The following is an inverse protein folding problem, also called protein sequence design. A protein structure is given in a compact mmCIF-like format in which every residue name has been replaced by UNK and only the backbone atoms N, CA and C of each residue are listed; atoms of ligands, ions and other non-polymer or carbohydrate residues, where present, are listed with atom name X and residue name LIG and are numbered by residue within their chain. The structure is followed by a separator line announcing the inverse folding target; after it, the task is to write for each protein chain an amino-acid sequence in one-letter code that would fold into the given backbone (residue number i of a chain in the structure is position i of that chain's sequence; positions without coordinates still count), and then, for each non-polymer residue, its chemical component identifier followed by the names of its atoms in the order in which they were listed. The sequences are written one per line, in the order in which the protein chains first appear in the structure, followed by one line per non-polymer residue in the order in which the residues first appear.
data_IF_745521098675
#
_entry.id   IF_745521098675
#
_cell.length_a   1.000
_cell.length_b   1.000
_cell.length_c   1.000
_cell.angle_alpha   90.00
_cell.angle_beta   90.00
_cell.angle_gamma   90.00
#
_symmetry.space_group_name_H-M   'P 1'
#
loop_
_entity.id
_entity.type
_entity.pdbx_description
1 polymer ?
#
# COMPACT_ATOMS: atom_id res chain seq x y z
N UNK A 1 -15.40 30.09 -5.11
CA UNK A 1 -13.96 30.64 -5.16
C UNK A 1 -13.22 28.87 -4.62
N UNK A 2 -14.11 28.20 -4.18
CA UNK A 2 -13.47 27.00 -3.91
C UNK A 2 -13.49 25.28 -4.64
N UNK A 3 -14.05 25.54 -5.78
CA UNK A 3 -13.88 24.50 -6.63
C UNK A 3 -12.22 24.77 -7.78
N UNK A 4 -11.81 26.06 -6.91
CA UNK A 4 -10.16 26.09 -7.67
C UNK A 4 -9.36 25.09 -6.23
N UNK A 5 -9.88 25.06 -5.18
CA UNK A 5 -8.91 24.23 -4.48
C UNK A 5 -8.92 23.50 -4.28
N UNK A 6 -10.19 21.83 -4.91
CA UNK A 6 -10.38 20.67 -5.02
C UNK A 6 -9.20 20.36 -6.27
N UNK A 7 -9.15 21.28 -7.47
CA UNK A 7 -8.55 21.42 -8.49
C UNK A 7 -6.93 21.28 -8.11
N UNK A 8 -6.84 22.41 -7.43
CA UNK A 8 -5.27 22.68 -6.50
C UNK A 8 -5.00 21.09 -5.70
N UNK A 9 -5.46 20.71 -5.45
CA UNK A 9 -5.53 19.03 -4.46
C UNK A 9 -5.40 18.17 -5.14
N UNK A 10 -5.97 17.80 -6.02
CA UNK A 10 -6.26 16.79 -7.47
C UNK A 10 -4.73 17.01 -8.23
N UNK A 11 -4.62 18.13 -8.39
CA UNK A 11 -2.91 18.77 -9.69
C UNK A 11 -2.20 18.14 -8.64
N UNK A 12 -1.86 18.76 -7.14
CA UNK A 12 -0.56 18.47 -6.47
C UNK A 12 -1.15 16.73 -6.40
N UNK A 13 -1.59 15.67 -6.14
CA UNK A 13 -1.74 14.42 -6.02
C UNK A 13 -0.84 13.76 -7.66
N UNK A 14 -1.66 14.25 -8.60
CA UNK A 14 -1.51 13.66 -9.81
C UNK A 14 -0.37 14.38 -10.31
N UNK A 15 0.87 15.56 -9.83
CA UNK A 15 1.79 15.77 -10.06
C UNK A 15 2.63 14.77 -9.28
N UNK A 16 2.37 14.64 -7.95
CA UNK A 16 2.96 13.59 -7.40
C UNK A 16 3.07 11.77 -7.99
N UNK A 17 2.01 11.74 -8.35
CA UNK A 17 1.86 10.53 -9.21
C UNK A 17 2.96 10.46 -10.20
N UNK A 18 3.08 11.45 -11.33
CA UNK A 18 3.71 11.70 -12.37
C UNK A 18 5.10 11.44 -11.93
N UNK A 19 5.44 12.53 -11.23
CA UNK A 19 7.07 12.38 -10.72
C UNK A 19 7.80 10.45 -10.44
N UNK A 20 6.46 9.98 -9.02
CA UNK A 20 6.79 8.90 -8.97
C UNK A 20 6.81 7.72 -9.47
N UNK A 21 5.67 8.26 -10.62
CA UNK A 21 5.61 6.74 -11.21
C UNK A 21 7.08 6.51 -12.21
N UNK A 22 7.80 7.23 -12.13
CA UNK A 22 9.08 6.59 -13.04
C UNK A 22 9.56 5.94 -12.32
N UNK A 23 9.65 5.74 -10.83
CA UNK A 23 10.30 4.46 -10.03
C UNK A 23 9.85 3.59 -9.94
N UNK A 24 9.09 2.98 -10.63
CA UNK A 24 7.95 1.93 -10.72
C UNK A 24 7.62 1.20 -12.46
N UNK A 25 8.85 1.98 -13.60
CA UNK A 25 9.03 1.70 -14.79
C UNK A 25 9.43 0.56 -15.04
N UNK A 26 9.36 -0.78 -15.50
CA UNK A 26 9.55 -1.61 -16.11
C UNK A 26 10.85 -1.97 -16.33
N UNK A 27 11.80 -0.65 -16.91
CA UNK A 27 13.24 -1.31 -17.58
C UNK A 27 13.68 -0.25 -16.16
N UNK A 28 13.45 -0.31 -15.44
CA UNK A 28 14.64 0.46 -14.19
C UNK A 28 14.75 -0.93 -13.28
N UNK A 29 16.04 -1.35 -13.35
CA UNK A 29 16.25 -2.55 -12.51
C UNK A 29 17.65 -1.67 -11.36
N UNK A 30 17.93 -2.82 -10.89
CA UNK A 30 18.71 -2.18 -9.11
C UNK A 30 20.17 -1.91 -10.42
N UNK A 31 20.28 -0.87 -9.77
CA UNK A 31 21.77 0.06 -10.34
C UNK A 31 23.20 -0.86 -10.01
N UNK A 32 23.95 -1.00 -10.77
CA UNK A 32 25.46 -1.27 -9.50
C UNK A 32 25.92 -1.02 -8.65
N UNK A 33 26.58 -2.26 -7.93
CA UNK A 33 26.62 -1.90 -6.15
C UNK A 33 25.78 -1.08 -5.26
N UNK A 34 24.16 -1.06 -6.33
CA UNK A 34 22.82 -1.21 -4.95
C UNK A 34 22.99 -2.87 -3.97
N UNK A 35 21.96 -2.06 -2.79
CA UNK A 35 21.87 -3.20 -2.08
C UNK A 35 20.91 -4.45 -2.97
N UNK A 36 20.21 -4.01 -3.66
CA UNK A 36 19.26 -5.14 -4.57
C UNK A 36 20.66 -6.00 -5.76
N UNK A 37 21.47 -5.31 -5.82
CA UNK A 37 22.31 -5.92 -7.16
C UNK A 37 23.43 -6.91 -5.80
N UNK A 38 23.50 -6.36 -4.76
CA UNK A 38 24.04 -7.25 -3.74
C UNK A 38 23.63 -8.13 -3.33
N UNK A 39 22.37 -8.48 -3.39
CA UNK A 39 21.36 -9.16 -2.83
C UNK A 39 20.91 -10.02 -3.68
N UNK A 40 21.09 -9.65 -4.77
CA UNK A 40 21.18 -10.76 -5.96
C UNK A 40 22.54 -11.75 -6.16
N UNK A 41 23.45 -11.11 -6.61
CA UNK A 41 24.88 -11.57 -6.34
C UNK A 41 25.06 -12.60 -5.19
N UNK A 42 24.64 -12.13 -4.05
CA UNK A 42 24.81 -12.86 -2.74
C UNK A 42 23.94 -14.77 -3.00
N UNK A 43 22.95 -14.19 -3.67
CA UNK A 43 22.14 -15.66 -3.99
C UNK A 43 22.84 -16.87 -4.67
N UNK A 44 23.96 -16.26 -5.52
CA UNK A 44 24.53 -17.26 -6.60
C UNK A 44 25.25 -18.36 -5.49
N UNK A 45 25.66 -17.85 -4.50
CA UNK A 45 26.55 -18.42 -3.81
C UNK A 45 25.75 -18.94 -2.84
N UNK A 46 24.43 -19.11 -2.86
CA UNK A 46 24.02 -20.22 -1.54
C UNK A 46 23.87 -21.56 -2.52
N UNK A 47 24.01 -22.61 -1.30
CA UNK A 47 24.33 -24.05 -2.04
C UNK A 47 23.34 -24.45 -2.20
N UNK A 48 22.96 -25.15 -3.32
CA UNK A 48 21.86 -25.62 -4.25
C UNK A 48 20.90 -26.95 -3.39
N UNK A 49 22.17 -26.85 -1.87
CA UNK A 49 21.58 -28.23 -1.44
C UNK A 49 20.32 -27.87 -0.06
N UNK A 50 20.07 -26.85 -0.36
CA UNK A 50 19.22 -26.58 0.48
C UNK A 50 18.18 -25.73 0.86
N UNK A 51 17.54 -26.02 -1.15
CA UNK A 51 16.70 -25.30 -1.89
C UNK A 51 16.54 -24.66 -3.24
N UNK A 52 15.56 -24.56 -3.92
CA UNK A 52 15.59 -23.83 -4.95
C UNK A 52 16.37 -22.31 -5.37
N UNK A 53 17.20 -22.30 -4.37
CA UNK A 53 17.70 -20.44 -4.46
C UNK A 53 18.25 -19.98 -5.34
N UNK A 54 18.41 -18.90 -5.88
CA UNK A 54 18.95 -18.04 -6.98
C UNK A 54 18.26 -17.07 -6.89
N UNK A 55 18.55 -15.97 -7.53
CA UNK A 55 17.46 -14.75 -8.02
C UNK A 55 16.59 -14.88 -7.91
N UNK A 56 15.77 -15.60 -8.47
CA UNK A 56 14.00 -15.92 -8.73
C UNK A 56 13.29 -15.35 -8.02
N UNK A 57 13.59 -16.24 -6.59
CA UNK A 57 13.10 -15.46 -5.10
C UNK A 57 12.97 -14.46 -5.31
N UNK A 58 14.16 -13.89 -5.03
CA UNK A 58 14.09 -12.57 -4.81
C UNK A 58 13.92 -11.12 -5.24
N UNK A 59 13.93 -11.87 -7.19
CA UNK A 59 13.22 -10.99 -8.02
C UNK A 59 11.92 -11.07 -7.86
N UNK A 60 11.39 -11.87 -7.38
CA UNK A 60 9.43 -12.40 -6.98
C UNK A 60 9.29 -11.20 -6.07
N UNK A 61 10.09 -11.18 -4.92
CA UNK A 61 9.72 -10.14 -3.61
C UNK A 61 10.22 -8.57 -4.26
N UNK A 62 10.95 -8.28 -4.72
CA UNK A 62 11.00 -6.99 -5.55
C UNK A 62 9.97 -6.84 -6.55
N UNK A 63 9.61 -7.85 -7.42
CA UNK A 63 8.45 -7.51 -8.60
C UNK A 63 7.04 -7.63 -7.13
N UNK A 64 6.53 -8.47 -6.63
CA UNK A 64 5.58 -8.08 -5.15
C UNK A 64 5.62 -6.17 -5.13
N UNK A 65 6.88 -5.96 -4.53
CA UNK A 65 7.05 -4.37 -3.96
C UNK A 65 6.41 -4.04 -4.93
N UNK A 66 6.95 -3.50 -6.25
CA UNK A 66 6.97 -2.67 -7.07
C UNK A 66 5.28 -2.69 -7.58
N UNK A 67 4.78 -4.38 -7.33
CA UNK A 67 3.02 -4.79 -7.59
C UNK A 67 2.78 -3.76 -6.75
N UNK A 68 3.07 -3.77 -5.44
CA UNK A 68 1.97 -3.13 -4.59
C UNK A 68 2.40 -1.70 -5.02
N UNK A 69 3.55 -1.45 -5.38
CA UNK A 69 3.54 0.05 -5.14
C UNK A 69 3.18 1.25 -6.74
N UNK A 70 3.02 0.36 -7.67
CA UNK A 70 2.67 0.50 -9.40
C UNK A 70 0.89 0.47 -8.68
N UNK A 71 0.21 -0.59 -7.73
CA UNK A 71 -1.23 -0.56 -7.66
C UNK A 71 -1.65 0.91 -6.91
N UNK A 72 -1.05 0.99 -5.77
CA UNK A 72 -1.02 2.81 -5.25
C UNK A 72 -0.74 3.84 -6.03
N UNK A 73 -0.11 3.84 -6.83
CA UNK A 73 0.03 4.88 -8.26
C UNK A 73 -0.94 4.90 -8.53
N UNK A 74 -1.55 3.98 -9.07
CA UNK A 74 -3.11 3.62 -9.30
C UNK A 74 -4.23 4.40 -8.51
N UNK A 75 -4.29 4.22 -7.51
CA UNK A 75 -4.97 4.57 -6.24
C UNK A 75 -4.93 5.85 -6.44
N UNK A 76 -3.79 6.26 -6.32
CA UNK A 76 -3.51 7.65 -5.91
C UNK A 76 -4.07 9.02 -7.33
N UNK A 77 -4.11 7.87 -8.66
CA UNK A 77 -4.22 8.78 -10.05
C UNK A 77 -6.13 8.70 -9.68
N UNK A 78 -6.76 7.55 -9.21
CA UNK A 78 -8.10 7.33 -9.40
C UNK A 78 -8.10 8.48 -8.55
N UNK A 79 -7.75 8.43 -6.72
CA UNK A 79 -8.40 9.45 -6.15
C UNK A 79 -8.44 10.80 -6.26
N UNK A 80 -7.61 11.46 -7.37
CA UNK A 80 -7.42 12.54 -7.51
C UNK A 80 -8.49 12.92 -8.78
N UNK A 81 -8.95 12.09 -9.73
CA UNK A 81 -10.02 11.84 -10.51
C UNK A 81 -11.25 12.17 -9.52
N UNK A 82 -11.32 11.04 -8.33
CA UNK A 82 -12.44 11.71 -7.52
C UNK A 82 -12.61 12.52 -6.78
N UNK A 83 -11.66 13.68 -6.64
CA UNK A 83 -11.68 14.80 -5.63
C UNK A 83 -11.89 15.85 -7.19
N UNK A 84 -12.16 15.87 -8.23
CA UNK A 84 -12.56 16.97 -9.25
C UNK A 84 -13.90 16.24 -9.34
N UNK A 85 -14.23 15.11 -9.35
CA UNK A 85 -15.73 14.88 -9.43
C UNK A 85 -17.14 15.41 -9.34
N UNK A 86 -18.02 14.79 -9.04
CA UNK A 86 -19.37 14.98 -8.61
C UNK A 86 -19.45 13.96 -7.31
N UNK A 87 -18.65 13.83 -6.53
CA UNK A 87 -18.55 12.90 -5.66
C UNK A 87 -18.37 13.86 -4.41
N UNK A 88 -18.66 13.48 -3.18
CA UNK A 88 -18.08 14.07 -1.64
C UNK A 88 -16.97 13.69 -1.66
N UNK A 89 -16.24 13.75 -0.61
CA UNK A 89 -14.75 13.47 -0.61
C UNK A 89 -14.61 12.23 -0.28
N UNK A 90 -15.98 11.38 0.33
CA UNK A 90 -15.89 9.97 0.74
C UNK A 90 -14.93 8.67 -0.19
N UNK A 91 -14.75 8.79 -1.47
CA UNK A 91 -13.77 8.09 -2.46
C UNK A 91 -12.72 8.38 -2.22
N UNK A 92 -12.37 9.51 -2.75
CA UNK A 92 -11.29 9.97 -2.29
C UNK A 92 -10.69 9.45 -1.23
N UNK A 93 -10.94 9.46 0.39
CA UNK A 93 -10.62 9.44 1.86
C UNK A 93 -10.45 7.82 1.66
N UNK A 94 -11.14 7.31 0.87
CA UNK A 94 -11.13 5.37 0.61
C UNK A 94 -10.03 4.87 -0.16
N UNK A 95 -9.86 5.84 -1.26
CA UNK A 95 -8.73 5.36 -2.61
C UNK A 95 -7.61 5.93 -1.55
N UNK A 96 -7.49 7.08 -0.85
CA UNK A 96 -6.04 7.51 0.04
C UNK A 96 -5.77 6.50 1.27
N UNK A 97 -6.87 5.85 1.67
CA UNK A 97 -6.47 5.10 2.75
C UNK A 97 -5.72 3.46 1.94
N UNK A 98 -7.20 3.17 1.10
CA UNK A 98 -6.38 2.01 0.21
C UNK A 98 -4.42 2.19 -0.39
N UNK A 99 -4.16 3.12 -0.89
CA UNK A 99 -3.06 3.91 -1.16
C UNK A 99 -2.12 3.27 -0.10
N UNK A 100 -2.45 4.21 0.90
CA UNK A 100 -1.43 3.58 2.22
C UNK A 100 -1.43 2.09 2.16
N UNK A 101 -2.42 1.73 2.96
CA UNK A 101 -2.62 0.17 3.04
C UNK A 101 -1.83 -0.30 1.81
N UNK A 102 -1.52 0.11 0.79
CA UNK A 102 -0.76 -1.32 -0.24
C UNK A 102 0.37 -0.82 -0.31
N UNK A 103 0.39 0.90 -0.51
CA UNK A 103 1.89 1.03 -0.06
C UNK A 103 2.89 0.94 1.03
N UNK A 104 2.44 0.30 2.15
CA UNK A 104 3.17 0.48 3.51
C UNK A 104 3.22 -1.14 3.15
N UNK A 105 2.58 -2.18 2.08
CA UNK A 105 3.20 -3.78 2.05
C UNK A 105 5.06 -3.35 1.17
N UNK A 106 4.61 -2.64 -0.16
CA UNK A 106 5.70 -2.17 -1.06
C UNK A 106 6.62 -1.47 0.25
N UNK A 107 6.43 -0.64 1.01
CA UNK A 107 7.39 0.06 2.19
C UNK A 107 8.03 -1.08 3.21
N UNK A 108 7.25 -1.96 3.71
CA UNK A 108 7.83 -2.71 4.31
C UNK A 108 8.61 -4.03 3.48
N UNK A 109 8.16 -4.11 2.28
CA UNK A 109 8.87 -5.33 1.35
C UNK A 109 10.12 -4.54 1.14
N UNK A 110 10.21 -3.64 1.18
CA UNK A 110 11.61 -2.76 0.18
C UNK A 110 12.21 -2.40 1.72
N UNK A 111 12.54 -2.65 3.13
CA UNK A 111 13.12 -2.27 4.01
C UNK A 111 14.83 -2.59 3.65
N UNK A 112 15.28 -1.59 3.88
CA UNK A 112 16.78 -1.07 3.68
C UNK A 112 17.61 -2.05 4.61
N UNK A 113 18.77 -3.21 4.33
CA UNK A 113 19.79 -3.84 5.13
C UNK A 113 19.21 -4.83 6.07
N UNK A 114 17.46 -5.14 5.29
CA UNK A 114 17.33 -6.56 5.53
C UNK A 114 17.97 -8.37 5.19
N UNK A 115 18.48 -7.50 3.92
CA UNK A 115 19.44 -8.50 2.86
C UNK A 115 18.19 -9.82 2.54
N UNK A 116 18.67 -10.31 1.18
CA UNK A 116 17.61 -10.86 0.52
C UNK A 116 16.84 -12.09 1.14
N UNK A 117 17.47 -13.22 2.35
CA UNK A 117 16.63 -14.19 2.92
C UNK A 117 15.78 -13.65 3.31
N UNK A 118 15.74 -12.89 4.48
CA UNK A 118 14.97 -12.46 4.87
C UNK A 118 13.63 -11.21 4.18
N UNK A 119 13.92 -10.55 2.94
CA UNK A 119 13.00 -10.30 1.82
C UNK A 119 12.23 -11.38 1.68
N UNK A 120 12.78 -12.42 1.42
CA UNK A 120 11.75 -13.62 0.38
C UNK A 120 11.05 -14.06 1.54
N UNK A 121 11.34 -13.87 3.31
CA UNK A 121 10.54 -14.45 4.40
C UNK A 121 9.10 -13.57 4.41
N UNK A 122 9.76 -11.94 4.18
CA UNK A 122 8.81 -11.28 4.01
C UNK A 122 7.54 -11.34 3.13
N UNK A 123 8.25 -11.65 2.09
CA UNK A 123 7.12 -12.16 0.81
C UNK A 123 6.66 -13.51 1.00
N UNK A 124 7.21 -14.68 1.93
CA UNK A 124 6.16 -15.56 1.56
C UNK A 124 5.08 -15.59 3.04
N UNK A 125 5.33 -14.29 4.21
CA UNK A 125 4.61 -13.94 4.72
C UNK A 125 3.22 -13.00 4.34
N UNK A 126 3.84 -12.27 3.07
CA UNK A 126 2.64 -11.63 2.30
C UNK A 126 1.41 -12.90 1.74
N UNK A 127 2.29 -13.46 0.95
CA UNK A 127 2.03 -14.75 0.08
C UNK A 127 1.13 -15.55 1.34
N UNK A 128 1.36 -15.48 2.21
CA UNK A 128 0.65 -16.91 2.87
C UNK A 128 -0.90 -15.76 3.71
N UNK A 129 -0.79 -14.39 4.06
CA UNK A 129 -1.96 -13.78 4.13
C UNK A 129 -2.70 -13.87 3.16
N UNK A 130 -2.10 -13.56 1.60
CA UNK A 130 -2.88 -13.29 0.64
C UNK A 130 -3.86 -14.57 0.15
N UNK A 131 -3.26 -15.67 0.53
CA UNK A 131 -3.64 -17.20 0.00
C UNK A 131 -4.85 -17.42 0.92
N UNK A 132 -4.66 -17.00 2.25
CA UNK A 132 -5.35 -17.23 3.17
C UNK A 132 -6.57 -16.36 2.79
N UNK A 133 -6.77 -15.23 2.75
CA UNK A 133 -8.00 -14.95 2.17
C UNK A 133 -9.00 -15.04 0.74
N UNK A 134 -7.96 -15.18 0.34
CA UNK A 134 -8.38 -16.06 -1.35
C UNK A 134 -9.26 -17.20 -0.92
N UNK A 135 -8.58 -18.48 -0.25
CA UNK A 135 -9.20 -19.34 0.14
C UNK A 135 -10.52 -19.11 1.04
N UNK A 136 -10.96 -17.97 2.06
CA UNK A 136 -11.74 -18.08 2.50
C UNK A 136 -12.71 -17.23 1.33
N UNK A 137 -12.70 -16.73 0.51
CA UNK A 137 -13.44 -16.03 -0.61
C UNK A 137 -13.89 -17.06 -1.66
N UNK A 138 -12.94 -17.82 -2.07
CA UNK A 138 -12.85 -19.22 -2.41
C UNK A 138 -14.32 -19.82 -1.95
N UNK A 139 -14.19 -20.35 -0.95
CA UNK A 139 -14.84 -21.03 0.18
C UNK A 139 -16.28 -20.39 0.30
N UNK A 140 -16.27 -18.80 0.51
CA UNK A 140 -17.77 -18.37 0.99
C UNK A 140 -18.40 -18.38 -0.97
N UNK A 141 -17.92 -18.57 -2.17
CA UNK A 141 -18.15 -18.53 -3.20
C UNK A 141 -18.53 -20.34 -3.63
N UNK A 142 -18.58 -21.19 -2.95
CA UNK A 142 -18.74 -22.37 -3.83
C UNK A 142 -17.75 -22.39 -4.21
N UNK A 143 -16.61 -22.13 -4.89
CA UNK A 143 -15.05 -22.04 -5.70
C UNK A 143 -14.02 -23.01 -5.07
N UNK A 144 -13.56 -23.18 -6.25
CA UNK A 144 -12.45 -23.98 -5.40
C UNK A 144 -10.81 -23.29 -5.55
N UNK A 145 -10.19 -22.67 -4.25
CA UNK A 145 -9.31 -22.06 -3.93
C UNK A 145 -8.26 -21.67 -5.18
N UNK A 146 -8.05 -22.48 -6.14
CA UNK A 146 -6.86 -22.07 -7.33
C UNK A 146 -7.72 -20.93 -8.05
N UNK A 147 -8.93 -20.67 -8.19
CA UNK A 147 -9.90 -19.85 -9.02
C UNK A 147 -9.36 -18.27 -8.17
N UNK A 148 -8.97 -18.30 -7.02
CA UNK A 148 -8.47 -17.29 -6.37
C UNK A 148 -7.51 -16.43 -6.56
N UNK A 149 -6.37 -17.27 -6.84
CA UNK A 149 -4.74 -17.27 -6.44
C UNK A 149 -4.11 -18.20 -6.83
N UNK A 150 -3.19 -18.59 -5.62
CA UNK A 150 -2.10 -19.11 -5.19
C UNK A 150 -3.15 -19.58 -3.49
N UNK A 151 -2.79 -20.95 -3.18
CA UNK A 151 -3.15 -21.63 -2.27
C UNK A 151 -1.92 -21.64 -0.67
N UNK A 152 -2.54 -21.77 0.31
CA UNK A 152 -1.68 -21.56 1.74
C UNK A 152 -0.64 -22.13 1.52
N UNK A 153 -1.42 -23.76 1.38
CA UNK A 153 -0.13 -24.87 1.13
C UNK A 153 0.99 -24.66 -0.20
N UNK A 154 0.49 -24.26 -1.40
CA UNK A 154 1.45 -23.94 -1.98
C UNK A 154 2.44 -23.12 -1.55
N UNK A 155 1.86 -21.96 -1.18
CA UNK A 155 3.50 -21.41 -0.57
C UNK A 155 4.41 -22.13 0.38
N UNK A 156 3.31 -22.76 1.72
CA UNK A 156 4.35 -23.48 2.75
C UNK A 156 5.03 -24.75 1.73
N UNK A 157 4.73 -24.88 0.24
CA UNK A 157 5.65 -26.12 -0.28
C UNK A 157 6.37 -25.05 -0.75
N UNK A 158 6.07 -24.09 -1.75
CA UNK A 158 7.68 -23.44 -2.04
C UNK A 158 8.80 -22.71 -0.79
N UNK A 159 7.96 -22.29 0.32
CA UNK A 159 8.64 -21.84 1.63
C UNK A 159 9.60 -23.10 1.86
N UNK A 160 8.90 -24.46 1.95
CA UNK A 160 10.08 -25.55 2.32
C UNK A 160 11.03 -26.05 1.43
N UNK A 161 10.47 -25.75 -0.10
CA UNK A 161 11.36 -25.88 -1.15
C UNK A 161 12.64 -24.77 -0.99
N UNK A 162 12.62 -23.90 -0.48
CA UNK A 162 13.87 -22.86 -0.16
C UNK A 162 14.57 -23.00 1.42
N UNK A 163 13.76 -24.07 1.75
CA UNK A 163 14.40 -24.54 3.36
C UNK A 163 14.43 -23.12 4.05
N UNK A 164 12.77 -22.54 4.52
CA UNK A 164 12.62 -21.90 4.92
C UNK A 164 11.26 -22.18 6.02
N UNK A 165 11.08 -21.51 6.87
CA UNK A 165 9.91 -21.91 7.67
C UNK A 165 8.85 -21.71 7.06
N UNK A 166 7.52 -22.64 7.60
CA UNK A 166 6.49 -22.35 6.71
C UNK A 166 5.94 -21.24 7.00
N UNK A 167 5.52 -20.47 6.47
CA UNK A 167 4.71 -19.24 6.97
C UNK A 167 3.37 -19.65 7.02
N UNK A 168 2.52 -19.22 8.27
CA UNK A 168 2.07 -19.58 9.56
C UNK A 168 0.61 -18.06 9.98
N UNK A 169 -0.32 -17.91 10.02
CA UNK A 169 -1.02 -16.81 11.10
C UNK A 169 -0.11 -17.40 12.46
N UNK A 170 -0.02 -16.11 13.29
CA UNK A 170 0.38 -16.28 14.32
C UNK A 170 -0.83 -15.09 15.23
N UNK A 171 -1.96 -15.71 15.47
CA UNK A 171 -2.86 -14.37 16.17
C UNK A 171 -3.25 -13.48 15.22
N UNK A 172 -3.40 -12.46 15.12
CA UNK A 172 -3.54 -11.51 14.14
C UNK A 172 -2.72 -11.16 13.08
N UNK A 173 -1.33 -11.58 13.19
CA UNK A 173 -0.35 -11.63 12.29
C UNK A 173 -0.18 -12.44 11.44
N UNK A 174 0.54 -12.43 10.18
CA UNK A 174 1.13 -13.62 9.84
C UNK A 174 3.07 -14.02 9.61
N UNK A 175 3.49 -14.56 9.82
CA UNK A 175 4.90 -14.63 10.01
C UNK A 175 5.59 -15.73 9.40
N UNK A 176 7.03 -15.82 8.90
CA UNK A 176 7.98 -16.66 8.53
C UNK A 176 9.31 -16.60 8.50
N UNK A 177 9.68 -17.34 9.78
CA UNK A 177 11.22 -17.16 10.34
C UNK A 177 10.79 -16.27 11.49
N UNK A 178 11.87 -14.88 11.30
CA UNK A 178 11.62 -14.14 11.87
C UNK A 178 10.71 -13.20 11.72
N UNK A 179 10.33 -12.73 10.17
CA UNK A 179 9.85 -11.69 9.79
C UNK A 179 8.41 -12.14 10.70
N UNK A 180 8.10 -10.89 10.53
CA UNK A 180 6.27 -10.57 11.16
C UNK A 180 5.35 -9.55 10.46
N UNK A 181 4.52 -10.01 9.50
CA UNK A 181 3.68 -8.96 8.87
C UNK A 181 2.48 -8.35 9.51
N UNK A 182 2.79 -7.23 10.54
CA UNK A 182 1.90 -6.65 11.37
C UNK A 182 0.76 -5.91 10.72
N UNK A 183 -0.38 -5.59 11.61
CA UNK A 183 -1.82 -5.20 10.93
C UNK A 183 -1.52 -3.86 10.25
N UNK A 184 -2.32 -3.59 8.87
CA UNK A 184 -2.27 -1.85 8.58
C UNK A 184 -2.04 -0.93 9.33
N UNK A 185 -2.78 -1.14 10.82
CA UNK A 185 -3.02 -0.23 11.47
C UNK A 185 -1.86 0.06 12.67
N UNK A 186 -0.36 -0.84 12.43
CA UNK A 186 0.74 -0.60 12.75
C UNK A 186 1.69 -0.41 12.09
N UNK A 187 1.47 -0.69 10.56
CA UNK A 187 2.53 -0.97 9.81
C UNK A 187 2.45 0.89 9.21
N UNK A 188 1.13 1.30 8.91
CA UNK A 188 1.08 2.53 8.39
C UNK A 188 1.83 3.76 9.45
N UNK A 189 1.33 3.76 10.62
CA UNK A 189 1.83 4.54 11.50
C UNK A 189 3.88 4.68 11.53
N UNK A 190 3.87 3.31 11.75
CA UNK A 190 5.45 3.12 11.37
C UNK A 190 5.68 3.93 10.20
N UNK A 191 5.00 3.14 9.19
CA UNK A 191 5.69 4.20 7.91
C UNK A 191 5.95 5.62 7.66
N UNK A 192 4.69 6.33 8.15
CA UNK A 192 4.71 7.51 8.42
C UNK A 192 5.30 8.46 9.38
N UNK A 193 6.22 7.62 9.80
CA UNK A 193 7.21 8.09 11.32
C UNK A 193 8.38 8.41 10.81
N UNK A 194 8.51 7.52 9.53
CA UNK A 194 9.98 8.03 9.01
C UNK A 194 10.04 9.16 7.98
N UNK A 195 8.83 9.58 7.88
CA UNK A 195 8.93 11.08 7.26
C UNK A 195 8.06 12.28 7.72
N UNK A 196 8.39 12.01 9.32
CA UNK A 196 7.66 12.61 9.91
C UNK A 196 5.68 13.47 9.69
N UNK A 197 5.39 12.52 9.13
CA UNK A 197 3.80 12.65 8.38
C UNK A 197 2.97 12.71 9.72
N UNK A 198 1.84 13.17 9.78
CA UNK A 198 0.78 13.19 11.01
C UNK A 198 -0.08 11.84 10.82
N UNK A 199 -0.04 11.13 11.23
CA UNK A 199 -0.72 9.96 11.10
C UNK A 199 -2.36 10.15 11.33
N UNK A 200 -2.70 10.80 10.36
CA UNK A 200 -4.81 10.87 10.33
C UNK A 200 -5.32 9.38 9.69
N UNK A 201 -4.21 7.90 9.63
CA UNK A 201 -5.33 6.83 9.58
C UNK A 201 -6.50 6.71 10.09
N UNK A 202 -6.38 6.85 11.40
CA UNK A 202 -7.86 6.80 11.83
C UNK A 202 -8.96 7.04 11.11
N UNK A 203 -8.84 8.63 10.66
CA UNK A 203 -9.84 9.28 10.07
C UNK A 203 -10.21 9.13 8.90
N UNK A 204 -9.28 8.79 7.76
CA UNK A 204 -9.14 7.64 6.89
C UNK A 204 -10.30 6.43 7.07
N UNK A 205 -9.47 5.59 8.36
CA UNK A 205 -9.89 4.50 8.47
C UNK A 205 -11.56 4.29 8.56
N UNK A 206 -12.09 5.20 8.98
CA UNK A 206 -13.43 5.41 9.43
C UNK A 206 -14.36 5.56 8.76
N UNK A 207 -14.09 6.30 7.32
CA UNK A 207 -14.86 5.68 5.65
C UNK A 207 -15.38 4.29 5.55
N UNK A 208 -14.45 3.47 5.23
CA UNK A 208 -14.96 2.21 4.83
C UNK A 208 -15.41 1.79 5.81
N UNK A 209 -15.46 2.06 6.92
CA UNK A 209 -15.85 1.19 8.41
C UNK A 209 -17.53 1.70 8.09
N UNK A 210 -17.72 2.93 7.07
CA UNK A 210 -19.28 3.71 7.31
C UNK A 210 -19.55 4.36 8.95
N UNK A 211 -18.58 4.57 9.58
CA UNK A 211 -18.62 5.33 10.47
C UNK A 211 -19.33 6.93 10.48
N UNK A 212 -20.39 6.71 11.14
CA UNK A 212 -21.02 8.21 11.23
C UNK A 212 -20.41 9.43 11.00
N UNK A 213 -19.17 9.57 12.19
CA UNK A 213 -18.46 10.64 12.36
C UNK A 213 -17.27 11.28 10.92
N UNK A 214 -17.46 10.17 9.99
CA UNK A 214 -17.04 10.06 8.98
C UNK A 214 -17.55 10.82 7.97
N UNK A 215 -18.36 10.03 7.61
CA UNK A 215 -19.86 10.33 6.78
C UNK A 215 -20.47 11.41 6.82
N UNK A 216 -20.35 12.00 8.32
CA UNK A 216 -21.02 14.00 8.39
C UNK A 216 -19.93 14.80 8.00
N UNK A 217 -18.42 14.04 7.59
CA UNK A 217 -17.62 15.46 6.64
C UNK A 217 -17.71 15.62 5.44
N UNK A 218 -18.68 14.28 4.91
CA UNK A 218 -18.66 14.16 3.29
C UNK A 218 -20.43 14.58 3.21
N UNK A 219 -20.96 14.77 4.27
CA UNK A 219 -22.27 14.97 3.96
C UNK A 219 -22.58 16.24 5.00
N UNK A 220 -23.80 17.02 4.81
CA UNK A 220 -24.03 18.15 5.06
C UNK A 220 -25.65 17.80 5.77
N UNK A 221 -26.49 17.88 6.57
CA UNK A 221 -27.80 17.83 6.48
C UNK A 221 -27.96 19.64 6.66
N UNK A 222 -29.42 19.79 5.41
CA UNK A 222 -29.41 20.91 5.57
C UNK A 222 -31.19 20.93 6.36
N UNK A 223 -31.40 22.52 7.08
CA UNK A 223 -32.30 22.86 8.01
C UNK A 223 -33.24 23.25 6.78
N UNK A 224 -33.93 23.25 5.85
CA UNK A 224 -35.48 23.69 5.11
C UNK A 224 -36.18 24.28 6.30
N UNK A 225 -36.20 25.76 6.41
CA UNK A 225 -37.22 25.77 7.56
C UNK A 225 -38.46 25.81 7.47
N UNK A 226 -38.06 25.15 9.45
CA UNK A 226 -39.70 25.02 10.02
C UNK A 226 -40.50 24.12 9.72
N UNK A 227 -40.31 23.07 8.98
CA UNK A 227 -41.44 21.90 8.81
C UNK A 227 -40.85 20.66 8.28
N UNK A 228 -40.66 20.05 9.99
CA UNK A 228 -39.68 18.50 9.70
C UNK A 228 -38.35 18.51 8.97
N UNK A 229 -37.55 17.99 9.94
CA UNK A 229 -35.78 18.01 9.70
C UNK A 229 -36.18 17.04 8.25
N UNK A 230 -36.21 17.89 6.76
CA UNK A 230 -35.46 17.35 5.20
C UNK A 230 -34.50 17.12 5.65
N UNK A 231 -33.73 15.71 6.14
CA UNK A 231 -32.07 15.66 5.51
C UNK A 231 -32.03 15.71 4.23
N UNK A 232 -31.67 16.65 3.71
CA UNK A 232 -31.26 16.80 2.53
C UNK A 232 -29.96 16.55 2.88
N UNK A 233 -29.60 15.49 2.38
CA UNK A 233 -28.09 14.76 1.97
C UNK A 233 -27.08 15.84 1.12
N UNK A 234 -26.82 17.10 1.17
CA UNK A 234 -26.16 18.26 0.54
C UNK A 234 -25.10 17.38 0.75
N UNK A 235 -24.34 17.18 -0.71
CA UNK A 235 -23.33 16.76 -0.59
C UNK A 235 -22.13 17.35 -0.09
N UNK A 236 -21.24 17.53 0.97
CA UNK A 236 -20.30 18.60 0.83
C UNK A 236 -19.47 18.40 0.39
N UNK A 237 -19.13 19.00 -0.84
CA UNK A 237 -17.66 18.63 -1.27
C UNK A 237 -16.49 19.59 -0.85
N UNK A 238 -16.91 19.89 0.27
CA UNK A 238 -16.32 21.40 0.94
C UNK A 238 -15.85 20.80 2.15
N UNK A 239 -15.24 19.66 2.51
CA UNK A 239 -14.40 19.59 3.32
C UNK A 239 -12.55 19.48 3.44
N UNK A 240 -12.48 20.73 3.38
CA UNK A 240 -10.86 20.94 2.49
C UNK A 240 -9.92 20.21 3.31
N UNK A 241 -10.50 19.83 4.97
CA UNK A 241 -9.59 19.10 6.02
C UNK A 241 -9.49 17.59 5.29
N UNK A 242 -10.21 16.87 4.99
CA UNK A 242 -10.78 15.90 4.57
C UNK A 242 -10.19 15.41 3.27
N UNK A 243 -10.45 16.92 2.14
CA UNK A 243 -9.20 16.22 1.34
C UNK A 243 -8.21 16.80 1.08
N UNK A 244 -7.54 17.66 1.77
CA UNK A 244 -5.91 17.67 2.06
C UNK A 244 -5.49 16.31 3.36
N UNK A 245 -6.33 15.96 3.79
CA UNK A 245 -5.92 14.32 4.83
C UNK A 245 -5.88 13.43 3.34
N UNK A 246 -6.59 13.66 2.51
CA UNK A 246 -6.72 12.58 1.47
C UNK A 246 -5.43 12.69 0.94
N UNK A 247 -5.15 13.75 0.49
CA UNK A 247 -4.07 13.96 -0.76
C UNK A 247 -2.61 13.67 -0.13
N UNK A 248 -2.63 14.52 1.05
CA UNK A 248 -1.69 14.26 1.90
C UNK A 248 -1.00 12.83 2.59
N UNK A 249 -1.71 12.13 2.80
CA UNK A 249 -1.73 10.60 2.61
C UNK A 249 -1.28 9.63 1.77
N UNK A 250 -2.37 9.85 0.76
CA UNK A 250 -1.26 8.91 -0.68
C UNK A 250 -0.21 9.53 -1.42
N UNK A 251 0.15 11.00 -0.85
CA UNK A 251 1.55 11.52 -1.00
C UNK A 251 2.79 11.14 -0.27
N UNK A 252 2.72 10.75 1.01
CA UNK A 252 3.42 10.48 2.11
C UNK A 252 3.47 9.02 2.07
N UNK A 253 2.45 8.08 1.47
CA UNK A 253 2.54 6.66 0.99
C UNK A 253 3.43 6.37 0.23
N UNK A 254 3.12 7.40 -0.64
CA UNK A 254 3.93 7.04 -2.10
C UNK A 254 5.50 7.46 -2.19
N UNK A 255 5.57 8.44 -1.62
CA UNK A 255 6.83 9.22 -0.84
C UNK A 255 7.37 7.64 -0.49
N UNK A 256 7.25 7.36 1.03
CA UNK A 256 7.45 6.42 1.76
C UNK A 256 7.86 5.17 1.21
N UNK A 257 7.41 4.70 0.18
CA UNK A 257 7.77 3.77 -0.41
C UNK A 257 8.54 3.76 -1.75
N UNK A 258 8.31 4.49 -2.33
CA UNK A 258 9.05 5.34 -3.31
C UNK A 258 10.59 5.45 -3.00
N UNK A 259 10.94 6.15 -1.49
CA UNK A 259 12.26 6.53 -1.14
C UNK A 259 12.93 5.14 -0.81
N UNK A 260 12.63 4.31 -0.13
CA UNK A 260 12.72 2.19 0.14
C UNK A 260 13.28 2.27 -1.56
N UNK A 261 12.10 1.77 -2.00
CA UNK A 261 12.54 1.41 -3.45
C UNK A 261 13.81 2.53 -4.10
N UNK A 262 13.98 3.77 -4.05
CA UNK A 262 15.16 4.40 -4.27
C UNK A 262 16.81 3.95 -3.81
N UNK A 263 16.75 3.56 -2.57
CA UNK A 263 17.83 3.27 -1.50
C UNK A 263 17.77 1.79 -1.84
N UNK A 264 16.94 0.98 -1.95
CA UNK A 264 17.44 -0.50 -2.34
C UNK A 264 18.14 -0.69 -4.02
N UNK A 265 17.72 0.10 -4.56
CA UNK A 265 18.15 0.09 -5.99
C UNK A 265 19.06 1.06 -6.44
N UNK A 266 19.51 1.90 -5.56
CA UNK A 266 20.61 2.59 -5.80
C UNK A 266 20.51 3.93 -6.74
N UNK A 267 19.29 4.30 -6.96
CA UNK A 267 18.50 5.33 -7.44
C UNK A 267 18.37 6.82 -6.86
N UNK A 268 18.56 7.89 -7.95
CA UNK A 268 18.32 8.98 -7.35
C UNK A 268 17.06 8.91 -6.20
N UNK A 269 16.79 10.12 -4.93
CA UNK A 269 16.41 9.83 -4.38
C UNK A 269 14.91 10.97 -4.61
N UNK A 270 13.45 10.66 -4.55
CA UNK A 270 12.36 11.72 -4.98
C UNK A 270 12.48 12.76 -3.55
N UNK A 271 12.05 14.06 -4.23
CA UNK A 271 12.28 15.15 -3.33
C UNK A 271 11.10 14.68 -2.08
N UNK A 272 10.84 15.14 -0.99
CA UNK A 272 9.27 15.03 -0.03
C UNK A 272 8.84 15.55 -0.81
N UNK A 273 7.06 15.53 -0.43
CA UNK A 273 6.29 16.27 -0.93
C UNK A 273 6.38 17.31 0.11
N UNK A 274 6.28 18.77 -0.70
CA UNK A 274 6.00 19.63 0.13
C UNK A 274 4.50 20.26 0.84
N UNK A 275 4.70 20.55 2.22
CA UNK A 275 3.32 20.34 2.76
C UNK A 275 2.22 20.83 2.22
N UNK A 276 0.97 20.20 1.96
CA UNK A 276 -0.23 20.56 1.03
C UNK A 276 -0.67 21.69 2.50
#
# INVERSE_FOLDING_TARGET
MESTELHAHAKLLDGVVEILSVLADPQIGPQPESAAEDELRATRDLPAEKGVWGEGPIRLAYGSAILCYRASLEQAHAAAVMLTGEYSVVPAAILARSVAETASQAWWLLEPDIGGKRRVCRLQTLRCRSACEGEKAATADGATANQYGETSRAVQCFSGALGLDAPRRDGYAYVCGAERLETPSRRIPAMFAEVDAPNVYHLLSAYPHGERFALCQGFQLSDEKGRMPRVSLIRSPDSPDASKAAVAIASYALYSAGDRLSILYGLQRPSPPTHP
#
